data_IF_498319159164
#
_entry.id   IF_498319159164
#
_cell.length_a   1.000
_cell.length_b   1.000
_cell.length_c   1.000
_cell.angle_alpha   90.00
_cell.angle_beta   90.00
_cell.angle_gamma   90.00
#
_symmetry.space_group_name_H-M   'P 1'
#
loop_
_entity.id
_entity.type
_entity.pdbx_description
1 polymer ?
#
# COMPACT_ATOMS: atom_id res chain seq x y z
N UNK A 1 7.00 1.09 -23.62
CA UNK A 1 5.54 0.87 -23.20
C UNK A 1 5.67 1.23 -21.52
N UNK A 2 6.44 1.07 -20.41
CA UNK A 2 7.27 0.85 -19.48
C UNK A 2 7.04 2.04 -18.77
N UNK A 3 7.80 3.06 -19.20
CA UNK A 3 7.96 4.47 -19.18
C UNK A 3 6.76 5.47 -19.24
N UNK A 4 5.88 4.66 -19.52
CA UNK A 4 4.26 5.45 -18.98
C UNK A 4 4.09 5.31 -17.89
N UNK A 5 4.56 4.55 -17.41
CA UNK A 5 4.20 4.42 -15.73
C UNK A 5 4.89 5.73 -14.89
N UNK A 6 6.27 5.89 -15.14
CA UNK A 6 7.13 7.09 -14.31
C UNK A 6 6.52 8.03 -14.98
N UNK A 7 6.33 8.60 -16.15
CA UNK A 7 5.47 9.48 -16.63
C UNK A 7 4.27 9.76 -16.41
N UNK A 8 3.16 9.24 -15.57
CA UNK A 8 2.12 9.42 -15.17
C UNK A 8 1.33 9.00 -16.58
N UNK A 9 1.51 8.36 -17.49
CA UNK A 9 0.45 8.60 -18.67
C UNK A 9 0.12 7.33 -18.27
N UNK A 10 -0.03 6.39 -17.75
CA UNK A 10 -0.54 5.21 -17.62
C UNK A 10 -1.35 5.13 -16.01
N UNK A 11 -0.36 5.50 -15.00
CA UNK A 11 -0.53 5.33 -13.53
C UNK A 11 -0.10 6.53 -12.97
N UNK A 12 -0.48 6.87 -11.68
CA UNK A 12 0.52 7.98 -10.47
C UNK A 12 1.28 6.88 -10.15
N UNK A 13 2.20 6.89 -9.68
CA UNK A 13 3.63 6.31 -9.17
C UNK A 13 3.12 7.38 -7.25
N UNK A 14 3.08 6.64 -6.61
CA UNK A 14 3.10 7.41 -5.13
C UNK A 14 4.53 7.20 -4.88
N UNK A 15 4.80 7.93 -4.53
CA UNK A 15 6.47 8.27 -4.00
C UNK A 15 6.26 8.28 -2.44
N UNK A 16 6.22 7.60 -0.90
CA UNK A 16 6.48 7.58 -0.49
C UNK A 16 6.84 8.92 0.51
N UNK A 17 6.54 9.81 1.29
CA UNK A 17 6.80 10.63 2.26
C UNK A 17 7.99 10.32 3.20
N UNK A 18 8.46 11.11 4.08
CA UNK A 18 9.29 10.93 5.43
C UNK A 18 8.11 10.58 6.42
N UNK A 19 7.18 11.39 6.24
CA UNK A 19 6.02 10.74 6.92
C UNK A 19 4.87 9.55 6.67
N UNK A 20 4.93 8.94 6.01
CA UNK A 20 4.40 7.93 5.03
C UNK A 20 5.39 7.05 5.53
N UNK A 21 6.88 7.03 5.31
CA UNK A 21 7.76 5.71 6.61
C UNK A 21 7.73 6.00 7.60
N UNK A 22 7.37 6.61 8.81
CA UNK A 22 7.54 6.85 10.00
C UNK A 22 6.39 6.13 9.95
N UNK A 23 5.33 6.78 9.61
CA UNK A 23 3.84 6.04 9.50
C UNK A 23 3.44 4.43 9.71
N UNK A 24 4.79 4.27 8.40
CA UNK A 24 4.61 2.78 8.17
C UNK A 24 5.39 2.07 9.26
N UNK A 25 6.37 2.38 9.96
CA UNK A 25 6.90 1.77 10.93
C UNK A 25 5.88 1.75 11.76
N UNK A 26 4.85 2.37 12.57
CA UNK A 26 4.35 2.62 13.63
C UNK A 26 3.34 1.14 13.35
N UNK A 27 2.66 1.17 12.32
CA UNK A 27 1.62 0.33 11.47
C UNK A 27 2.60 -1.48 11.80
N UNK A 28 4.11 -1.25 11.26
CA UNK A 28 4.44 -2.46 10.74
C UNK A 28 4.85 -3.40 12.69
N UNK A 29 5.22 -2.42 13.30
CA UNK A 29 5.91 -2.73 14.62
C UNK A 29 4.26 -3.04 15.44
N UNK A 30 2.97 -2.95 15.17
CA UNK A 30 2.10 -3.42 15.25
C UNK A 30 1.39 -4.53 14.99
N UNK A 31 1.93 -4.56 13.75
CA UNK A 31 1.43 -5.93 13.40
C UNK A 31 2.13 -6.81 13.18
N UNK A 32 3.33 -6.74 13.76
CA UNK A 32 4.75 -8.19 13.90
C UNK A 32 3.80 -9.48 14.03
N UNK A 33 3.02 -9.90 14.53
CA UNK A 33 2.17 -11.40 14.66
C UNK A 33 1.37 -11.08 13.37
N UNK A 34 1.15 -10.41 12.40
CA UNK A 34 0.74 -10.82 10.84
C UNK A 34 1.62 -11.43 10.00
N UNK A 35 3.00 -11.25 9.59
CA UNK A 35 3.52 -11.53 9.11
C UNK A 35 3.45 -11.06 7.85
N UNK A 36 3.25 -9.28 7.79
CA UNK A 36 3.34 -8.64 7.25
C UNK A 36 4.66 -8.00 6.73
N UNK A 37 4.86 -7.50 5.27
CA UNK A 37 6.06 -7.06 4.76
C UNK A 37 5.91 -5.33 5.49
N UNK A 38 7.10 -4.64 5.44
CA UNK A 38 7.22 -3.19 5.57
C UNK A 38 6.18 -2.43 3.99
N UNK A 39 6.55 -3.58 2.89
CA UNK A 39 5.62 -2.68 1.96
C UNK A 39 4.07 -3.27 1.74
N UNK A 40 3.79 -3.92 2.54
CA UNK A 40 2.17 -4.43 2.98
C UNK A 40 1.70 -3.48 4.06
N UNK A 41 2.72 -2.77 5.45
CA UNK A 41 2.11 -2.03 5.67
C UNK A 41 1.94 -0.70 4.88
N UNK A 42 3.05 -0.22 4.52
CA UNK A 42 3.01 1.03 3.72
C UNK A 42 2.15 0.69 2.63
N UNK A 43 1.53 0.32 1.81
CA UNK A 43 0.25 0.02 1.20
C UNK A 43 -0.93 0.29 1.73
N UNK A 44 -1.17 -0.21 2.99
CA UNK A 44 -2.06 -0.11 4.24
C UNK A 44 -2.32 1.69 4.24
N UNK A 45 -1.27 2.04 4.54
CA UNK A 45 -0.59 3.48 5.11
C UNK A 45 -1.82 4.08 3.87
N UNK A 46 -0.60 4.26 2.78
CA UNK A 46 -1.25 4.90 1.74
C UNK A 46 -2.31 4.93 1.51
N UNK A 47 -3.05 3.41 1.26
CA UNK A 47 -4.35 3.41 0.59
C UNK A 47 -5.64 3.81 1.62
N UNK A 48 -5.25 4.30 3.25
CA UNK A 48 -6.14 5.25 3.97
C UNK A 48 -5.83 6.41 4.05
N UNK A 49 -4.80 6.88 3.76
CA UNK A 49 -4.31 8.29 3.36
C UNK A 49 -4.94 8.70 2.08
N UNK A 50 -4.82 7.86 1.13
CA UNK A 50 -5.65 8.41 -0.29
C UNK A 50 -7.05 8.26 -0.27
N UNK A 51 -7.29 7.26 0.71
CA UNK A 51 -8.76 7.17 0.62
C UNK A 51 -9.23 6.03 -0.27
N UNK A 52 -8.48 5.24 -0.64
CA UNK A 52 -8.02 4.03 -2.02
C UNK A 52 -8.70 3.00 -1.45
N UNK A 53 -9.79 2.67 -1.72
CA UNK A 53 -10.48 1.14 -0.72
C UNK A 53 -10.92 0.36 -1.83
N UNK A 54 -9.91 0.06 -2.95
CA UNK A 54 -9.62 -1.55 -4.19
C UNK A 54 -8.27 -1.48 -4.19
N UNK A 55 -8.07 -2.56 -4.03
CA UNK A 55 -6.53 -3.35 -4.68
C UNK A 55 -6.66 -3.74 -5.48
N UNK A 56 -6.13 -3.93 -6.83
CA UNK A 56 -5.52 -5.55 -8.07
C UNK A 56 -3.93 -5.43 -7.24
N UNK A 57 -4.60 -6.68 -6.63
CA UNK A 57 -3.39 -8.04 -5.71
C UNK A 57 -3.56 -9.17 -5.96
N UNK A 58 -2.87 -10.33 -6.23
CA UNK A 58 -2.38 -11.30 -6.05
C UNK A 58 -1.82 -11.56 -4.38
N UNK A 59 -1.83 -10.53 -3.88
CA UNK A 59 -1.10 -10.80 -2.32
C UNK A 59 -2.06 -10.96 -1.45
N UNK A 60 -2.11 -12.16 -0.76
CA UNK A 60 -3.53 -12.28 0.53
C UNK A 60 -3.82 -11.38 1.49
N UNK A 61 -2.23 -10.96 2.14
CA UNK A 61 -2.39 -9.76 3.06
C UNK A 61 -3.00 -9.00 3.06
N UNK A 62 -3.25 -8.14 1.27
CA UNK A 62 -4.49 -7.09 1.22
C UNK A 62 -5.97 -7.33 1.72
N UNK A 63 -6.37 -8.52 1.75
CA UNK A 63 -7.96 -9.01 2.31
C UNK A 63 -7.77 -8.94 4.01
N UNK A 64 -6.79 -8.84 4.72
CA UNK A 64 -6.64 -8.95 5.80
C UNK A 64 -6.80 -7.16 6.02
N UNK A 65 -6.20 -6.34 5.44
CA UNK A 65 -6.52 -4.40 5.85
C UNK A 65 -7.63 -4.00 6.36
N UNK A 66 -8.89 -5.39 6.09
CA UNK A 66 -10.48 -4.38 6.93
C UNK A 66 -10.58 -3.50 6.15
N UNK A 67 -10.07 -2.58 5.46
CA UNK A 67 -10.84 -1.47 4.37
C UNK A 67 -11.05 -1.61 2.99
N UNK A 68 -10.30 -2.27 2.45
CA UNK A 68 -10.35 -2.58 1.08
C UNK A 68 -10.65 -3.81 0.33
N UNK A 69 -11.20 -3.87 -0.76
CA UNK A 69 -11.87 -4.79 -1.89
C UNK A 69 -10.28 -4.84 -2.44
N UNK A 70 -10.58 -5.83 -2.75
CA UNK A 70 -8.97 -6.98 -3.40
C UNK A 70 -9.62 -7.61 -4.69
N UNK A 71 -9.26 -7.16 -5.78
CA UNK A 71 -9.71 -7.86 -7.39
C UNK A 71 -8.42 -8.49 -7.78
N UNK A 72 -8.77 -9.74 -8.81
CA UNK A 72 -7.67 -10.07 -9.37
C UNK A 72 -7.04 -9.64 -10.44
#
# INVERSE_FOLDING_TARGET
MGEGLFTGKIATVYYLTEDDILLTWQVFRQFSDKGWSFTDCSSKVVMEKLGVNQAFSFDRHFRQFGSISVFP
#
